data_IF_900709713811
#
_entry.id   IF_900709713811
#
_cell.length_a   1.000
_cell.length_b   1.000
_cell.length_c   1.000
_cell.angle_alpha   90.00
_cell.angle_beta   90.00
_cell.angle_gamma   90.00
#
_symmetry.space_group_name_H-M   'P 1'
#
loop_
_entity.id
_entity.type
_entity.pdbx_description
1 polymer ?
#
# COMPACT_ATOMS: atom_id res chain seq x y z
N UNK A 1 0.67 19.08 5.36
CA UNK A 1 -0.69 18.65 4.69
C UNK A 1 -0.15 17.45 3.05
N UNK A 2 0.55 17.76 2.99
CA UNK A 2 1.33 16.70 1.57
C UNK A 2 2.42 15.86 1.92
N UNK A 3 2.97 16.28 3.57
CA UNK A 3 3.95 15.07 4.02
C UNK A 3 3.34 14.14 5.01
N UNK A 4 2.16 14.59 4.96
CA UNK A 4 0.73 13.77 5.91
C UNK A 4 0.55 12.61 4.75
N UNK A 5 -0.07 12.90 3.75
CA UNK A 5 -1.00 12.17 2.89
C UNK A 5 0.44 11.27 1.74
N UNK A 6 1.60 12.03 1.90
CA UNK A 6 3.03 11.10 1.25
C UNK A 6 3.35 10.32 2.15
N UNK A 7 3.24 10.07 3.48
CA UNK A 7 3.64 9.01 4.60
C UNK A 7 2.11 8.50 4.69
N UNK A 8 1.09 8.11 4.73
CA UNK A 8 -0.24 7.49 4.92
C UNK A 8 -0.13 6.49 3.30
N UNK A 9 0.29 7.22 1.85
CA UNK A 9 0.24 6.56 1.15
C UNK A 9 1.87 5.48 0.62
N UNK A 10 3.02 6.32 1.76
CA UNK A 10 3.94 5.31 2.08
C UNK A 10 3.76 4.34 3.16
N UNK A 11 2.86 4.43 3.97
CA UNK A 11 2.54 3.25 4.75
C UNK A 11 1.32 2.36 4.28
N UNK A 12 0.57 2.77 2.99
CA UNK A 12 -0.02 2.21 2.30
C UNK A 12 0.89 1.24 1.39
N UNK A 13 1.65 1.54 0.96
CA UNK A 13 2.74 0.82 0.30
C UNK A 13 3.67 0.11 1.35
N UNK A 14 3.74 0.43 2.67
CA UNK A 14 4.44 -0.34 3.56
C UNK A 14 3.36 -1.84 4.10
N UNK A 15 2.52 -1.78 3.67
CA UNK A 15 1.68 -3.25 3.98
C UNK A 15 0.79 -3.14 5.06
N UNK A 16 0.83 -1.60 5.67
CA UNK A 16 0.22 -1.62 7.50
C UNK A 16 -0.91 -2.41 7.35
N UNK A 17 -1.12 -3.16 8.46
CA UNK A 17 -2.38 -3.62 8.70
C UNK A 17 -3.48 -2.77 8.79
N UNK A 18 -4.43 -2.91 7.86
CA UNK A 18 -5.90 -1.92 7.68
C UNK A 18 -5.68 -1.02 6.45
N UNK A 19 -4.39 -1.49 5.41
CA UNK A 19 -4.62 -0.83 4.13
C UNK A 19 -4.79 -1.68 3.12
N UNK A 20 -4.99 -1.58 1.77
CA UNK A 20 -5.66 -2.40 0.41
C UNK A 20 -4.68 -3.19 0.25
N UNK A 21 -3.15 -2.70 0.29
CA UNK A 21 -1.99 -3.63 -0.09
C UNK A 21 -1.98 -5.35 0.43
N UNK A 22 -1.92 -4.75 1.77
CA UNK A 22 -2.34 -5.73 2.99
C UNK A 22 -3.28 -6.80 2.68
N UNK A 23 -4.46 -6.77 2.65
CA UNK A 23 -5.24 -7.54 2.37
C UNK A 23 -4.75 -8.64 0.67
N UNK A 24 -4.21 -7.97 -0.12
CA UNK A 24 -3.80 -8.60 -1.22
C UNK A 24 -2.78 -9.16 -1.18
N UNK A 25 -1.73 -8.84 -0.44
CA UNK A 25 -0.80 -9.93 -0.05
C UNK A 25 -1.03 -10.74 0.46
N UNK A 26 -1.78 -10.98 1.73
CA UNK A 26 -1.81 -12.21 2.21
C UNK A 26 -2.69 -13.21 1.72
N UNK A 27 -3.90 -12.53 0.91
CA UNK A 27 -4.46 -13.71 -0.21
C UNK A 27 -3.50 -14.55 -0.60
N UNK A 28 -2.47 -13.83 -1.61
CA UNK A 28 -1.60 -14.18 -2.25
C UNK A 28 -0.45 -15.28 -1.39
N UNK A 29 -0.31 -15.06 -0.11
CA UNK A 29 0.50 -16.24 0.84
C UNK A 29 -0.34 -17.05 1.47
N UNK A 30 -1.59 -17.09 1.59
CA UNK A 30 -2.72 -17.67 1.75
C UNK A 30 -2.75 -19.12 0.17
N UNK A 31 -3.11 -18.60 -0.90
CA UNK A 31 -3.71 -19.06 -1.57
C UNK A 31 -1.78 -20.11 -2.35
N UNK A 32 -0.85 -19.11 -2.08
CA UNK A 32 0.43 -20.05 -2.07
C UNK A 32 0.93 -21.11 -0.96
N UNK A 33 -0.12 -21.07 0.31
CA UNK A 33 -0.27 -22.44 1.12
C UNK A 33 -0.97 -22.87 0.60
N UNK A 34 -2.20 -22.94 0.20
CA UNK A 34 -3.37 -23.99 -0.11
C UNK A 34 -2.97 -24.92 -1.48
N UNK A 35 -2.05 -24.18 -2.11
CA UNK A 35 -1.52 -24.62 -3.34
C UNK A 35 -0.57 -25.43 -3.31
N UNK A 36 -0.23 -25.89 -2.12
CA UNK A 36 1.20 -26.45 -1.95
C UNK A 36 2.70 -26.20 -2.32
N UNK A 37 2.29 -24.76 -2.34
CA UNK A 37 4.24 -24.03 -2.83
C UNK A 37 4.31 -22.99 -1.88
N UNK A 38 5.06 -23.79 -0.54
CA UNK A 38 5.50 -23.07 -0.16
C UNK A 38 6.94 -22.29 -0.18
N UNK A 39 7.65 -22.38 -0.92
CA UNK A 39 8.38 -21.98 -2.00
C UNK A 39 7.80 -20.44 -2.52
N UNK A 40 6.92 -20.25 -2.82
CA UNK A 40 6.65 -19.31 -3.54
C UNK A 40 5.78 -18.51 -1.72
N UNK A 41 5.58 -18.94 -1.27
CA UNK A 41 4.77 -18.48 0.01
C UNK A 41 5.90 -17.60 0.70
N UNK A 42 7.07 -18.43 0.86
CA UNK A 42 8.39 -18.01 1.63
C UNK A 42 8.76 -16.71 1.21
N UNK A 43 8.83 -16.59 -0.41
CA UNK A 43 9.33 -15.35 -0.81
C UNK A 43 9.02 -14.65 -1.02
N UNK A 44 7.25 -14.43 -0.73
CA UNK A 44 6.12 -13.34 -0.75
C UNK A 44 6.40 -12.67 0.59
N UNK A 45 6.54 -13.93 1.73
CA UNK A 45 6.82 -12.93 3.37
C UNK A 45 8.03 -12.07 3.09
N UNK A 46 9.33 -12.88 2.52
CA UNK A 46 10.41 -12.04 2.39
C UNK A 46 10.08 -10.83 1.20
N UNK A 47 9.17 -10.90 0.35
CA UNK A 47 9.08 -9.25 -0.14
C UNK A 47 8.47 -8.17 0.41
N UNK A 48 7.55 -8.83 1.52
CA UNK A 48 6.79 -8.27 2.67
C UNK A 48 7.37 -7.33 3.34
N UNK A 49 8.74 -8.20 4.11
CA UNK A 49 9.52 -7.44 4.60
C UNK A 49 10.51 -6.25 3.80
N UNK A 50 11.03 -6.79 3.22
CA UNK A 50 11.93 -5.85 2.47
C UNK A 50 10.86 -4.86 1.73
N UNK A 51 9.43 -4.66 1.59
CA UNK A 51 8.78 -3.67 1.38
C UNK A 51 8.52 -2.85 2.38
N UNK A 52 8.27 -3.55 3.55
CA UNK A 52 8.43 -2.39 4.85
C UNK A 52 9.50 -1.39 4.91
N UNK A 53 10.90 -2.39 5.04
CA UNK A 53 11.83 -1.58 5.23
C UNK A 53 12.02 -0.83 4.03
N UNK A 54 12.37 -0.27 2.53
CA UNK A 54 12.32 0.78 1.79
C UNK A 54 11.48 1.54 1.95
N UNK A 55 9.88 1.20 2.32
CA UNK A 55 8.82 2.00 2.60
C UNK A 55 9.29 3.05 3.96
N UNK A 56 9.57 1.95 4.82
CA UNK A 56 9.70 3.12 6.10
C UNK A 56 11.47 3.81 5.87
N UNK A 57 12.57 3.19 5.37
CA UNK A 57 13.45 4.04 4.61
C UNK A 57 12.87 5.65 4.10
N UNK A 58 11.70 5.51 3.15
CA UNK A 58 11.69 6.06 2.17
C UNK A 58 10.73 7.17 3.71
N UNK A 59 9.90 7.04 4.36
CA UNK A 59 9.56 7.80 4.94
C UNK A 59 10.10 8.61 5.59
N UNK A 60 10.89 8.09 6.40
CA UNK A 60 12.46 8.46 7.18
C UNK A 60 12.79 9.19 6.33
N UNK A 61 13.22 9.56 5.10
CA UNK A 61 14.46 10.28 4.25
C UNK A 61 13.42 11.28 3.93
N UNK A 62 12.29 11.64 3.38
CA UNK A 62 11.31 12.19 2.84
C UNK A 62 10.93 13.14 4.00
N UNK A 63 10.58 12.33 5.01
CA UNK A 63 9.58 12.96 6.26
C UNK A 63 10.79 13.62 7.23
N UNK A 64 11.43 13.12 7.54
CA UNK A 64 12.25 13.27 8.71
C UNK A 64 13.37 13.97 8.29
N UNK A 65 14.31 13.82 7.29
CA UNK A 65 15.53 14.23 7.19
C UNK A 65 15.32 15.91 6.45
N UNK A 66 16.25 16.45 7.65
CA UNK A 66 16.20 18.06 7.80
C UNK A 66 15.94 18.62 6.02
N UNK A 67 15.44 19.51 5.75
CA UNK A 67 15.24 20.05 4.60
C UNK A 67 16.21 20.85 4.30
N UNK A 68 17.34 20.29 2.99
CA UNK A 68 17.99 21.04 2.33
C UNK A 68 17.67 22.48 1.89
N UNK A 69 18.27 23.62 1.48
CA UNK A 69 18.25 24.44 1.24
C UNK A 69 17.43 24.60 -0.23
N UNK A 70 17.34 23.84 -1.51
CA UNK A 70 16.60 23.66 -2.27
C UNK A 70 15.26 22.96 -1.93
N UNK A 71 15.08 22.33 -0.57
CA UNK A 71 13.58 21.99 0.04
C UNK A 71 13.02 23.06 0.45
N UNK A 72 13.70 23.90 0.97
CA UNK A 72 12.97 25.42 1.63
C UNK A 72 12.30 26.31 0.75
N UNK A 73 12.74 26.14 -0.90
CA UNK A 73 12.22 27.05 -2.10
C UNK A 73 11.02 26.23 -2.75
N UNK A 74 11.15 25.24 -2.26
CA UNK A 74 9.69 24.43 -2.88
C UNK A 74 8.38 24.64 -2.28
N UNK A 75 7.65 25.62 -3.21
CA UNK A 75 6.38 25.83 -3.25
C UNK A 75 5.11 24.26 -3.10
N UNK A 76 4.71 24.66 -2.05
CA UNK A 76 3.69 23.72 -0.95
C UNK A 76 2.65 23.39 -2.37
N UNK A 77 2.09 22.23 -2.89
CA UNK A 77 1.64 21.76 -4.21
C UNK A 77 0.42 21.83 -4.08
N UNK A 78 -0.10 22.51 -5.45
CA UNK A 78 -1.12 23.10 -5.79
C UNK A 78 -2.29 22.16 -5.04
N UNK A 79 -2.91 22.73 -5.24
CA UNK A 79 -4.74 22.60 -4.67
C UNK A 79 -5.31 21.29 -5.47
N UNK A 80 -5.01 21.37 -7.04
CA UNK A 80 -5.00 20.45 -7.63
C UNK A 80 -4.85 19.37 -7.77
N UNK A 81 -3.27 19.22 -6.77
CA UNK A 81 -2.27 18.15 -6.76
C UNK A 81 -3.20 17.51 -6.03
N UNK A 82 -3.22 18.26 -4.24
CA UNK A 82 -3.86 17.23 -3.37
C UNK A 82 -5.37 16.83 -3.15
N UNK A 83 -5.72 17.31 -4.18
CA UNK A 83 -7.09 16.65 -4.34
C UNK A 83 -7.57 14.99 -4.55
N UNK A 84 -6.75 15.19 -5.85
CA UNK A 84 -6.40 13.39 -6.40
C UNK A 84 -5.68 12.59 -5.07
N UNK A 85 -4.53 13.30 -4.76
CA UNK A 85 -3.96 12.23 -3.69
C UNK A 85 -4.70 12.12 -1.73
N UNK A 86 -5.36 13.06 -1.77
CA UNK A 86 -6.01 12.63 -0.35
C UNK A 86 -7.36 11.81 -1.11
N UNK A 87 -7.82 12.14 -2.59
CA UNK A 87 -9.00 10.92 -2.74
C UNK A 87 -8.48 9.87 -2.94
N UNK A 88 -7.21 9.34 -3.01
CA UNK A 88 -6.67 8.08 -3.22
C UNK A 88 -6.61 7.48 -1.74
N UNK A 89 -6.17 8.24 -1.00
CA UNK A 89 -5.48 8.02 0.76
C UNK A 89 -6.78 7.66 1.10
N UNK A 90 -7.94 8.06 0.68
CA UNK A 90 -9.07 8.09 1.37
C UNK A 90 -9.51 6.99 0.76
N UNK A 91 -9.69 6.18 -0.29
CA UNK A 91 -10.43 5.15 -0.95
C UNK A 91 -8.87 4.01 -0.65
N UNK A 92 -8.07 4.25 0.00
CA UNK A 92 -7.16 3.14 -0.27
C UNK A 92 -6.83 2.76 1.59
N UNK A 93 -7.99 3.90 2.43
CA UNK A 93 -8.25 3.55 3.85
C UNK A 93 -9.30 2.72 3.97
N UNK A 94 -10.63 3.42 2.98
CA UNK A 94 -11.53 2.92 2.80
C UNK A 94 -11.64 1.02 2.39
N UNK A 95 -10.72 1.14 1.21
CA UNK A 95 -10.43 -0.55 0.84
C UNK A 95 -10.24 -1.17 2.00
N UNK A 96 -8.91 -0.61 2.92
CA UNK A 96 -8.50 -1.48 3.58
C UNK A 96 -9.10 -1.69 5.38
N UNK A 97 -9.89 -0.66 5.64
CA UNK A 97 -10.97 -1.27 6.20
C UNK A 97 -12.16 -1.99 6.12
N UNK A 98 -12.60 -1.78 4.51
CA UNK A 98 -13.94 -2.78 3.98
C UNK A 98 -13.84 -3.41 2.93
N UNK A 99 -12.55 -4.64 3.23
CA UNK A 99 -12.19 -5.17 1.61
C UNK A 99 -13.02 -6.14 1.54
N UNK A 100 -14.52 -6.89 1.99
CA UNK A 100 -15.53 -7.48 1.67
C UNK A 100 -15.74 -7.10 0.39
N UNK A 101 -16.39 -5.51 0.00
CA UNK A 101 -17.33 -5.93 -1.57
C UNK A 101 -15.84 -6.07 -2.48
N UNK A 102 -14.56 -5.57 -2.25
CA UNK A 102 -13.43 -6.09 -3.37
C UNK A 102 -13.03 -7.25 -3.58
N UNK A 103 -13.19 -8.06 -2.31
CA UNK A 103 -13.12 -9.45 -2.40
C UNK A 103 -14.30 -10.13 -2.90
N UNK A 104 -15.33 -9.74 -2.46
CA UNK A 104 -16.71 -10.80 -3.19
C UNK A 104 -16.59 -10.29 -4.87
N UNK A 105 -16.13 -9.03 -5.21
CA UNK A 105 -15.86 -9.19 -6.65
C UNK A 105 -15.02 -9.82 -7.18
N UNK A 106 -13.84 -9.66 -6.78
CA UNK A 106 -12.84 -10.66 -7.26
C UNK A 106 -13.04 -12.17 -7.15
N UNK A 107 -13.98 -12.95 -6.45
CA UNK A 107 -14.59 -14.04 -6.81
C UNK A 107 -15.03 -13.93 -7.61
N UNK A 108 -16.51 -13.47 -7.35
CA UNK A 108 -16.62 -13.44 -8.44
C UNK A 108 -16.90 -13.59 -10.04
N UNK A 109 -15.64 -12.89 -9.72
CA UNK A 109 -14.77 -13.04 -11.22
C UNK A 109 -14.33 -14.59 -11.59
N UNK A 110 -13.12 -14.73 -10.48
CA UNK A 110 -12.86 -16.23 -10.68
C UNK A 110 -13.74 -16.97 -10.93
N UNK A 111 -15.07 -17.34 -10.22
CA UNK A 111 -16.22 -18.23 -10.59
C UNK A 111 -16.19 -18.21 -11.91
N UNK A 112 -16.28 -16.99 -12.67
CA UNK A 112 -16.61 -16.81 -13.81
C UNK A 112 -15.92 -17.40 -15.15
N UNK A 113 -14.32 -17.53 -14.54
CA UNK A 113 -13.63 -18.11 -15.19
C UNK A 113 -13.57 -19.66 -15.63
N UNK A 114 -14.58 -20.12 -14.69
CA UNK A 114 -14.72 -21.88 -14.76
C UNK A 114 -13.65 -22.49 -14.75
N UNK A 115 -12.49 -22.07 -14.17
CA UNK A 115 -11.63 -23.16 -13.46
C UNK A 115 -11.86 -23.62 -12.38
#
# INVERSE_FOLDING_TARGET
MTSIAFAAGALSLATFPGLNVFWSELMIITAGIESNMSILSFLMILNLVISAAYALRMIYTVAVKKATSTSRKAKEAPMLMLLPILSLTAISILIGVYPSPFISFAEATVTSLNL
#
